data_IF_283972182976
#
_entry.id   IF_283972182976
#
_cell.length_a   1.000
_cell.length_b   1.000
_cell.length_c   1.000
_cell.angle_alpha   90.00
_cell.angle_beta   90.00
_cell.angle_gamma   90.00
#
_symmetry.space_group_name_H-M   'P 1'
#
loop_
_entity.id
_entity.type
_entity.pdbx_description
1 polymer ?
#
# COMPACT_ATOMS: atom_id res chain seq x y z
N UNK A 1 -22.69 -38.29 7.94
CA UNK A 1 -22.42 -37.54 6.58
C UNK A 1 -21.73 -36.58 6.70
N UNK A 2 -20.48 -36.60 6.32
CA UNK A 2 -19.66 -34.99 6.05
C UNK A 2 -19.74 -34.61 5.19
N UNK A 3 -20.10 -33.50 4.93
CA UNK A 3 -20.50 -32.09 3.72
C UNK A 3 -18.75 -32.17 2.92
N UNK A 4 -18.58 -32.24 1.22
CA UNK A 4 -17.66 -31.99 1.21
C UNK A 4 -17.01 -30.82 1.73
N UNK A 5 -15.82 -30.16 2.19
CA UNK A 5 -14.91 -29.39 2.55
C UNK A 5 -14.26 -28.80 1.40
N UNK A 6 -14.52 -27.29 0.46
CA UNK A 6 -13.60 -26.98 -0.56
C UNK A 6 -12.17 -26.35 0.62
N UNK A 7 -11.41 -27.17 0.16
CA UNK A 7 -10.01 -26.84 0.37
C UNK A 7 -9.41 -25.69 0.28
N UNK A 8 -9.79 -25.21 -1.19
CA UNK A 8 -9.34 -24.25 -1.90
C UNK A 8 -10.10 -23.00 -1.51
N UNK A 9 -11.00 -23.06 -0.71
CA UNK A 9 -11.69 -21.86 -0.36
C UNK A 9 -11.27 -21.88 0.99
N UNK A 10 -11.04 -22.50 1.59
CA UNK A 10 -10.09 -22.22 3.22
C UNK A 10 -8.48 -22.32 2.85
N UNK A 11 -8.04 -22.38 2.09
CA UNK A 11 -6.17 -22.03 1.22
C UNK A 11 -6.43 -20.24 0.94
N UNK A 12 -7.79 -19.91 0.47
CA UNK A 12 -7.59 -18.57 -0.38
C UNK A 12 -8.34 -17.81 1.41
N UNK A 13 -8.73 -17.99 2.02
CA UNK A 13 -9.33 -17.14 3.42
C UNK A 13 -7.78 -17.17 4.42
N UNK A 14 -7.33 -18.71 4.27
CA UNK A 14 -5.69 -18.31 5.11
C UNK A 14 -4.78 -17.37 4.50
N UNK A 15 -4.90 -17.37 2.97
CA UNK A 15 -3.65 -16.43 2.02
C UNK A 15 -4.09 -15.24 2.41
N UNK A 16 -5.75 -15.00 2.53
CA UNK A 16 -6.40 -13.47 2.84
C UNK A 16 -6.14 -12.86 3.93
N UNK A 17 -5.67 -13.62 4.91
CA UNK A 17 -6.21 -13.50 6.41
C UNK A 17 -4.52 -12.85 6.53
N UNK A 18 -3.59 -14.02 6.26
CA UNK A 18 -2.17 -13.58 6.39
C UNK A 18 -1.15 -12.68 6.06
N UNK A 19 -2.33 -11.97 4.46
CA UNK A 19 -1.97 -10.82 3.90
C UNK A 19 -2.55 -9.52 4.59
N UNK A 20 -3.58 -9.38 5.06
CA UNK A 20 -3.80 -8.99 6.22
C UNK A 20 -3.11 -8.37 7.34
N UNK A 21 -3.16 -9.36 8.28
CA UNK A 21 -2.05 -9.63 9.04
C UNK A 21 -0.45 -8.61 9.30
N UNK A 22 0.19 -9.10 7.72
CA UNK A 22 1.10 -8.61 7.17
C UNK A 22 0.95 -6.94 7.00
N UNK A 23 -0.34 -6.76 6.03
CA UNK A 23 -0.28 -5.27 6.30
C UNK A 23 -0.99 -4.34 7.45
N UNK A 24 -1.32 -5.01 8.27
CA UNK A 24 -1.06 -4.42 10.04
C UNK A 24 -0.45 -4.17 10.54
N UNK A 25 0.85 -5.12 10.18
CA UNK A 25 2.16 -4.83 10.57
C UNK A 25 2.69 -4.08 10.22
N UNK A 26 2.64 -3.69 8.74
CA UNK A 26 3.62 -2.76 8.05
C UNK A 26 3.00 -1.41 8.30
N UNK A 27 1.80 -1.86 8.35
CA UNK A 27 0.96 -0.17 9.39
C UNK A 27 1.71 -0.11 10.70
N UNK A 28 1.87 -0.59 11.61
CA UNK A 28 2.38 -0.17 12.68
C UNK A 28 4.16 -0.26 12.67
N UNK A 29 4.58 -1.12 12.17
CA UNK A 29 6.54 -0.68 11.55
C UNK A 29 7.05 0.41 10.86
N UNK A 30 6.19 0.74 9.27
CA UNK A 30 6.67 2.41 8.61
C UNK A 30 5.87 2.86 8.76
N UNK A 31 4.61 3.09 9.74
CA UNK A 31 3.79 4.52 10.08
C UNK A 31 3.25 4.65 9.33
N UNK A 32 3.25 4.52 7.79
CA UNK A 32 2.89 4.76 6.55
C UNK A 32 2.26 3.94 5.36
N UNK A 33 1.75 4.26 5.34
CA UNK A 33 0.61 3.29 4.22
C UNK A 33 1.23 3.46 2.74
N UNK A 34 1.15 2.37 1.92
CA UNK A 34 1.60 2.68 0.65
C UNK A 34 0.56 4.04 -0.36
N UNK A 35 -0.41 3.94 -0.06
CA UNK A 35 -1.02 5.52 -0.32
C UNK A 35 -0.66 6.62 -0.23
N UNK A 36 -0.27 6.64 0.96
CA UNK A 36 0.64 7.92 2.15
C UNK A 36 1.89 8.11 1.35
N UNK A 37 2.31 7.12 1.40
CA UNK A 37 3.52 7.35 0.65
C UNK A 37 3.49 7.69 -0.74
N UNK A 38 2.71 7.28 -1.78
CA UNK A 38 2.52 7.74 -2.85
C UNK A 38 2.04 9.13 -3.28
N UNK A 39 0.93 9.57 -2.31
CA UNK A 39 0.82 11.01 -1.64
C UNK A 39 1.60 11.91 -1.92
N UNK A 40 2.60 11.55 -0.99
CA UNK A 40 3.86 12.68 -0.38
C UNK A 40 4.73 12.20 -1.90
N UNK A 41 4.82 11.45 -2.39
CA UNK A 41 5.67 11.50 -3.68
C UNK A 41 5.10 12.26 -4.82
N UNK A 42 3.62 12.45 -4.99
CA UNK A 42 3.33 13.06 -5.54
C UNK A 42 3.57 14.49 -5.67
N UNK A 43 2.84 15.13 -4.39
CA UNK A 43 3.45 16.52 -3.84
C UNK A 43 4.14 17.15 -3.93
N UNK A 44 5.18 16.31 -3.34
CA UNK A 44 6.65 16.92 -3.60
C UNK A 44 7.48 16.91 -5.41
N UNK A 45 6.97 15.79 -6.18
CA UNK A 45 6.91 15.90 -7.52
C UNK A 45 6.34 16.93 -7.77
N UNK A 46 5.20 17.57 -7.64
CA UNK A 46 4.18 19.12 -7.89
C UNK A 46 5.09 19.93 -7.42
N UNK A 47 5.76 20.04 -6.22
CA UNK A 47 6.13 21.07 -5.61
C UNK A 47 8.02 21.43 -6.36
N UNK A 48 8.46 20.24 -6.55
CA UNK A 48 9.62 20.20 -7.53
C UNK A 48 9.18 20.40 -8.85
N UNK A 49 8.43 20.79 -9.49
CA UNK A 49 7.83 21.05 -11.08
C UNK A 49 7.41 22.46 -10.74
N UNK A 50 6.51 23.28 -9.92
CA UNK A 50 6.15 24.18 -9.49
C UNK A 50 7.38 25.23 -9.08
N UNK A 51 8.32 24.57 -8.26
CA UNK A 51 9.89 25.77 -8.08
C UNK A 51 10.60 25.65 -9.64
N UNK A 52 10.45 24.86 -10.37
CA UNK A 52 11.53 24.69 -11.28
C UNK A 52 10.68 25.66 -12.35
N UNK A 53 9.54 25.33 -12.59
CA UNK A 53 8.53 26.69 -13.29
C UNK A 53 8.94 28.30 -12.83
N UNK A 54 9.35 28.62 -11.58
CA UNK A 54 9.60 29.47 -11.15
C UNK A 54 11.05 30.06 -11.30
N UNK A 55 12.55 29.17 -11.96
CA UNK A 55 13.17 29.26 -11.54
C UNK A 55 13.37 29.94 -13.40
N UNK A 56 14.23 31.07 -13.00
CA UNK A 56 14.45 32.11 -14.81
C UNK A 56 16.15 31.55 -14.59
N UNK A 57 16.42 30.64 -15.95
CA UNK A 57 17.46 30.38 -16.55
C UNK A 57 17.97 31.58 -16.39
N UNK A 58 19.26 31.93 -15.51
CA UNK A 58 20.49 32.57 -16.01
C UNK A 58 21.72 31.74 -16.42
#
# INVERSE_FOLDING_TARGET
>A
MGKPVNLNRYRKEKARAEKKARADRNAVTFGRTKAEKDLDKARNAHEIKRLDEHKRDE
#
